data_IF_130227887261
#
_entry.id   IF_130227887261
#
_cell.length_a   1.000
_cell.length_b   1.000
_cell.length_c   1.000
_cell.angle_alpha   90.00
_cell.angle_beta   90.00
_cell.angle_gamma   90.00
#
_symmetry.space_group_name_H-M   'P 1'
#
loop_
_entity.id
_entity.type
_entity.pdbx_description
1 polymer ?
#
# COMPACT_ATOMS: atom_id res chain seq x y z
N UNK A 1 -6.64 -51.65 -14.38
CA UNK A 1 -6.67 -51.09 -12.76
C UNK A 1 -6.15 -50.05 -13.03
N UNK A 2 -6.77 -48.74 -13.25
CA UNK A 2 -6.75 -47.60 -13.40
C UNK A 2 -5.89 -46.95 -12.33
N UNK A 3 -4.42 -46.74 -12.66
CA UNK A 3 -3.20 -46.25 -11.60
C UNK A 3 -4.38 -44.75 -10.59
N UNK A 4 -4.61 -45.22 -9.39
CA UNK A 4 -5.01 -44.64 -8.15
C UNK A 4 -3.86 -42.98 -8.11
N UNK A 5 -2.94 -43.39 -8.17
CA UNK A 5 -1.84 -41.80 -8.05
C UNK A 5 -2.22 -40.69 -8.70
N UNK A 6 -2.62 -40.89 -9.85
CA UNK A 6 -3.01 -39.94 -10.82
C UNK A 6 -4.11 -39.34 -10.19
N UNK A 7 -5.11 -39.61 -9.61
CA UNK A 7 -6.19 -38.62 -9.08
C UNK A 7 -5.71 -38.18 -7.75
N UNK A 8 -4.99 -37.85 -7.20
CA UNK A 8 -4.19 -37.39 -6.06
C UNK A 8 -3.39 -36.31 -6.53
N UNK A 9 -2.84 -35.95 -7.62
CA UNK A 9 -2.55 -35.14 -7.70
C UNK A 9 -3.02 -33.48 -8.14
N UNK A 10 -4.56 -33.89 -8.80
CA UNK A 10 -5.50 -33.04 -9.20
C UNK A 10 -6.06 -31.79 -8.43
N UNK A 11 -5.85 -32.60 -6.76
CA UNK A 11 -7.03 -31.71 -5.85
C UNK A 11 -6.24 -30.37 -5.43
N UNK A 12 -4.98 -30.14 -5.87
CA UNK A 12 -4.30 -29.17 -4.95
C UNK A 12 -3.92 -28.27 -6.02
N UNK A 13 -4.12 -27.46 -7.10
CA UNK A 13 -3.98 -27.03 -8.52
C UNK A 13 -5.09 -25.68 -8.38
N UNK A 14 -5.93 -25.68 -7.43
CA UNK A 14 -7.56 -25.06 -7.63
C UNK A 14 -7.44 -23.85 -6.46
N UNK A 15 -6.68 -23.60 -5.27
CA UNK A 15 -6.53 -23.19 -4.30
C UNK A 15 -6.05 -21.87 -4.38
N UNK A 16 -5.42 -21.88 -5.28
CA UNK A 16 -4.39 -20.16 -5.33
C UNK A 16 -4.85 -19.46 -6.35
N UNK A 17 -6.05 -19.50 -7.31
CA UNK A 17 -6.14 -18.07 -7.86
C UNK A 17 -7.45 -17.30 -7.04
N UNK A 18 -7.69 -17.73 -5.85
CA UNK A 18 -8.39 -16.67 -5.05
C UNK A 18 -8.28 -15.26 -3.98
N UNK A 19 -7.24 -15.32 -4.23
CA UNK A 19 -6.24 -14.49 -2.75
C UNK A 19 -5.69 -13.04 -3.28
N UNK A 20 -5.40 -12.91 -4.83
CA UNK A 20 -4.79 -11.92 -5.55
C UNK A 20 -5.69 -10.48 -6.02
N UNK A 21 -7.10 -10.91 -5.73
CA UNK A 21 -7.76 -9.85 -5.93
C UNK A 21 -8.44 -8.64 -4.73
N UNK A 22 -7.82 -8.84 -3.97
CA UNK A 22 -8.58 -7.78 -2.84
C UNK A 22 -7.60 -6.24 -2.46
N UNK A 23 -6.25 -6.26 -2.80
CA UNK A 23 -5.50 -5.09 -2.67
C UNK A 23 -5.52 -4.15 -4.24
N UNK A 24 -6.89 -3.01 -4.71
CA UNK A 24 -7.22 -2.23 -5.41
C UNK A 24 -6.79 -1.48 -4.42
N UNK A 25 -5.77 -1.06 -3.72
CA UNK A 25 -6.24 0.54 -3.02
C UNK A 25 -6.65 1.58 -4.16
N UNK A 26 -7.52 2.13 -4.26
CA UNK A 26 -7.85 3.26 -5.09
C UNK A 26 -6.72 4.40 -5.24
N UNK A 27 -6.21 4.40 -6.06
CA UNK A 27 -5.64 5.73 -6.01
C UNK A 27 -6.26 6.97 -5.60
N UNK A 28 -5.95 7.15 -4.63
CA UNK A 28 -6.75 8.58 -3.76
C UNK A 28 -6.40 10.02 -4.76
N UNK A 29 -7.45 9.82 -5.97
CA UNK A 29 -7.68 11.14 -6.25
C UNK A 29 -8.33 11.68 -4.86
N UNK A 30 -7.28 13.55 -4.60
CA UNK A 30 -7.78 13.84 -3.71
C UNK A 30 -8.96 14.26 -3.23
N UNK A 31 -9.31 13.80 -1.90
CA UNK A 31 -10.72 13.72 -1.56
C UNK A 31 -10.65 15.87 -1.02
N UNK A 32 -11.39 16.64 -1.15
CA UNK A 32 -11.53 17.59 -0.88
C UNK A 32 -11.35 17.68 1.09
N UNK A 33 -10.49 18.67 1.62
CA UNK A 33 -10.29 18.64 2.89
C UNK A 33 -9.49 17.57 3.24
N UNK A 34 -8.41 17.01 2.91
CA UNK A 34 -7.33 16.29 3.35
C UNK A 34 -5.98 16.84 2.11
N UNK A 35 -5.11 16.46 2.31
CA UNK A 35 -3.39 17.12 2.31
C UNK A 35 -2.59 15.12 2.07
N UNK A 36 -1.45 15.14 1.61
CA UNK A 36 -0.19 14.82 1.71
C UNK A 36 0.78 15.37 2.45
N UNK A 37 0.78 14.14 3.57
CA UNK A 37 1.73 14.74 4.98
C UNK A 37 3.41 13.83 4.54
N UNK A 38 4.48 14.28 3.59
CA UNK A 38 5.52 13.95 3.57
C UNK A 38 6.37 14.06 5.18
N UNK A 39 7.38 13.01 4.88
CA UNK A 39 8.80 12.77 5.68
C UNK A 39 8.03 12.34 7.13
N UNK A 40 7.00 12.21 7.39
CA UNK A 40 6.11 11.30 8.84
C UNK A 40 5.84 9.77 8.68
N UNK A 41 5.64 9.54 7.24
CA UNK A 41 5.03 8.03 7.23
C UNK A 41 6.40 7.01 8.30
N UNK A 42 6.05 6.18 8.53
CA UNK A 42 6.87 5.00 9.31
C UNK A 42 6.72 3.98 7.81
N UNK A 43 8.24 3.05 8.01
CA UNK A 43 8.57 2.06 7.38
C UNK A 43 7.30 1.13 7.06
N UNK A 44 6.66 0.80 5.82
CA UNK A 44 5.57 0.18 5.78
C UNK A 44 4.22 0.81 5.71
N UNK A 45 4.53 2.12 5.96
CA UNK A 45 2.85 2.95 6.52
C UNK A 45 2.58 3.82 5.52
N UNK A 46 3.34 4.15 4.28
CA UNK A 46 3.57 5.04 3.56
C UNK A 46 1.96 4.10 2.43
N UNK A 47 1.31 6.02 1.76
CA UNK A 47 0.53 5.87 0.87
C UNK A 47 1.07 5.69 -0.85
N UNK A 48 0.22 5.27 -1.17
CA UNK A 48 0.50 5.03 -2.68
C UNK A 48 1.06 6.58 -3.16
N UNK A 49 2.08 6.19 -4.54
CA UNK A 49 2.49 7.02 -5.40
C UNK A 49 3.24 8.27 -4.85
N UNK A 50 4.15 7.32 -4.71
CA UNK A 50 6.14 7.90 -4.87
C UNK A 50 6.80 7.76 -6.10
N UNK A 51 7.71 8.79 -6.49
CA UNK A 51 8.95 8.16 -7.76
C UNK A 51 9.58 7.19 -7.04
N UNK A 52 9.96 6.49 -5.92
CA UNK A 52 10.17 4.97 -5.95
C UNK A 52 9.74 3.85 -5.69
N UNK A 53 8.14 3.94 -6.00
CA UNK A 53 7.41 3.01 -5.78
C UNK A 53 5.63 3.35 -6.34
N UNK A 54 4.77 2.57 -6.86
CA UNK A 54 3.48 2.90 -7.04
C UNK A 54 2.73 2.25 -6.08
N UNK A 55 3.15 1.64 -5.11
CA UNK A 55 1.90 1.12 -4.06
C UNK A 55 2.20 1.49 -2.25
N UNK A 56 1.47 1.93 -1.83
CA UNK A 56 1.24 1.93 -0.24
C UNK A 56 2.36 0.67 0.73
N UNK A 57 2.56 1.25 1.60
CA UNK A 57 3.27 0.20 3.08
C UNK A 57 4.94 -0.58 2.36
N UNK A 58 5.69 0.42 1.22
CA UNK A 58 6.91 -0.08 0.33
C UNK A 58 7.83 0.97 0.84
N UNK A 59 7.64 1.72 1.77
CA UNK A 59 8.37 2.93 2.89
C UNK A 59 9.54 1.83 3.03
N UNK A 60 10.81 2.05 3.01
CA UNK A 60 11.90 1.52 3.83
C UNK A 60 12.23 1.97 4.82
N UNK A 61 12.09 2.94 4.75
CA UNK A 61 12.38 3.75 6.29
C UNK A 61 11.70 4.60 7.02
N UNK A 62 11.70 5.10 8.29
CA UNK A 62 10.83 6.06 9.11
C UNK A 62 11.34 7.12 8.50
N UNK A 63 10.43 8.17 8.42
CA UNK A 63 10.19 9.33 7.92
C UNK A 63 11.12 9.54 6.60
N UNK A 64 10.99 8.89 5.89
CA UNK A 64 11.37 9.38 4.23
C UNK A 64 10.56 10.34 3.56
N UNK A 65 11.59 11.66 3.33
CA UNK A 65 11.11 12.53 2.30
C UNK A 65 9.90 12.30 1.62
N UNK A 66 10.17 11.53 0.50
CA UNK A 66 9.37 11.32 -0.56
C UNK A 66 7.82 10.83 0.08
N UNK A 67 7.95 9.82 0.93
CA UNK A 67 6.70 8.90 1.27
C UNK A 67 5.90 9.77 2.36
N UNK A 68 4.71 9.59 2.21
CA UNK A 68 3.96 10.32 2.63
C UNK A 68 2.71 9.76 3.44
N UNK A 69 1.28 10.47 4.07
CA UNK A 69 0.46 9.69 4.54
C UNK A 69 -0.56 10.92 3.96
N UNK A 70 -2.06 10.51 4.09
CA UNK A 70 -3.25 11.51 3.76
C UNK A 70 -3.27 11.31 5.15
N UNK A 71 -3.95 13.09 5.67
CA UNK A 71 -4.33 13.73 6.39
C UNK A 71 -5.41 14.48 6.39
N UNK A 72 -5.99 14.70 7.01
CA UNK A 72 -6.94 15.94 6.97
C UNK A 72 -5.84 17.51 6.96
N UNK A 73 -6.76 18.15 6.26
CA UNK A 73 -5.71 19.74 5.77
C UNK A 73 -5.49 20.19 7.23
N UNK A 74 -4.45 21.13 7.60
CA UNK A 74 -3.84 21.66 8.81
C UNK A 74 -3.22 20.43 9.62
N UNK A 75 -3.26 19.10 9.39
CA UNK A 75 -2.73 18.07 10.38
C UNK A 75 -0.97 18.20 10.03
N UNK A 76 -0.51 17.77 9.15
CA UNK A 76 0.66 17.74 8.73
C UNK A 76 1.74 19.31 9.68
N UNK A 77 1.10 20.56 9.34
CA UNK A 77 1.67 21.55 10.18
C UNK A 77 1.72 21.48 11.53
N UNK A 78 1.07 20.51 11.73
CA UNK A 78 1.17 20.63 13.68
C UNK A 78 2.24 19.10 13.68
N UNK A 79 2.75 18.42 12.68
CA UNK A 79 3.45 17.02 12.83
C UNK A 79 5.11 18.16 12.91
N UNK A 80 6.35 17.51 13.82
CA UNK A 80 7.53 18.20 13.69
C UNK A 80 7.96 17.31 12.66
N UNK A 81 8.24 18.23 11.65
CA UNK A 81 9.21 17.43 10.29
C UNK A 81 7.94 17.29 9.42
N UNK A 82 6.66 17.39 9.66
CA UNK A 82 6.04 16.96 8.64
C UNK A 82 5.89 18.30 7.22
N UNK A 83 5.64 17.71 6.10
CA UNK A 83 5.72 18.83 4.90
C UNK A 83 4.62 18.36 4.07
N UNK A 84 3.88 19.58 3.65
CA UNK A 84 2.57 19.17 3.12
C UNK A 84 2.86 19.24 1.62
N UNK A 85 2.38 17.82 0.70
CA UNK A 85 3.26 18.00 -0.82
C UNK A 85 1.30 18.98 -1.30
N UNK A 86 1.62 19.19 -2.30
CA UNK A 86 0.73 19.87 -3.41
C UNK A 86 0.36 19.32 -4.43
#
# INVERSE_FOLDING_TARGET
MKDTKTIMNTALAGALALGLASVSSSALAGKPGFEKCQGVAKAGMNDCGTSKHSCAGQSKADGDAEEWVYVPEGTCNKIVGGKVKG
#
